data_IF_571538846325
#
_entry.id   IF_571538846325
#
_cell.length_a   1.000
_cell.length_b   1.000
_cell.length_c   1.000
_cell.angle_alpha   90.00
_cell.angle_beta   90.00
_cell.angle_gamma   90.00
#
_symmetry.space_group_name_H-M   'P 1'
#
loop_
_entity.id
_entity.type
_entity.pdbx_description
1 polymer ?
#
# COMPACT_ATOMS: atom_id res chain seq x y z
N UNK A 1 -31.30 10.64 -7.80
CA UNK A 1 -29.95 11.35 -7.59
C UNK A 1 -29.34 10.50 -6.76
N UNK A 2 -29.54 9.36 -6.51
CA UNK A 2 -29.25 8.48 -5.59
C UNK A 2 -27.90 7.17 -6.12
N UNK A 3 -27.83 7.30 -7.45
CA UNK A 3 -26.83 5.82 -7.98
C UNK A 3 -25.25 6.42 -8.22
N UNK A 4 -24.98 7.82 -7.92
CA UNK A 4 -23.71 8.15 -8.31
C UNK A 4 -22.88 7.77 -6.87
N UNK A 5 -23.56 8.39 -6.06
CA UNK A 5 -22.73 7.98 -4.29
C UNK A 5 -22.44 6.70 -3.82
N UNK A 6 -23.17 5.44 -4.19
CA UNK A 6 -22.07 4.47 -3.64
C UNK A 6 -21.27 3.73 -4.76
N UNK A 7 -20.74 4.35 -5.78
CA UNK A 7 -19.49 4.12 -6.44
C UNK A 7 -18.11 4.32 -5.79
N UNK A 8 -18.48 5.77 -4.84
CA UNK A 8 -16.87 5.83 -4.44
C UNK A 8 -16.60 5.40 -3.34
N UNK A 9 -17.97 4.60 -2.56
CA UNK A 9 -17.29 3.86 -1.07
C UNK A 9 -17.75 2.67 -0.92
N UNK A 10 -17.23 1.87 -1.98
CA UNK A 10 -17.05 0.55 -1.93
C UNK A 10 -15.05 0.03 -2.29
N UNK A 11 -14.40 0.02 -1.83
CA UNK A 11 -13.09 -1.10 -2.36
C UNK A 11 -12.73 -1.55 -0.77
N UNK A 12 -13.58 -2.74 -0.46
CA UNK A 12 -13.91 -3.66 -0.17
C UNK A 12 -14.59 -4.72 -0.43
N UNK A 13 -13.38 -6.31 -0.60
CA UNK A 13 -12.83 -6.84 0.35
C UNK A 13 -12.06 -7.52 -0.29
N UNK A 14 -10.95 -8.13 0.29
CA UNK A 14 -10.49 -9.61 0.27
C UNK A 14 -10.70 -10.67 1.72
N UNK A 15 -11.36 -11.03 2.27
CA UNK A 15 -11.72 -12.11 3.75
C UNK A 15 -11.81 -12.88 2.53
N UNK A 16 -11.56 -14.37 2.94
CA UNK A 16 -11.75 -15.10 4.61
C UNK A 16 -10.63 -15.52 4.10
N UNK A 17 -9.51 -16.01 5.52
CA UNK A 17 -8.84 -16.72 5.43
C UNK A 17 -8.69 -17.42 6.81
N UNK A 18 -9.21 -18.78 6.48
CA UNK A 18 -9.48 -19.89 7.33
C UNK A 18 -9.33 -21.25 6.32
N UNK A 19 -8.12 -22.31 6.78
CA UNK A 19 -8.81 -23.67 5.85
C UNK A 19 -7.67 -24.58 6.22
N UNK A 20 -7.77 -25.52 7.28
CA UNK A 20 -7.17 -27.00 6.40
C UNK A 20 -7.42 -27.09 5.07
N UNK A 21 -6.39 -27.45 4.38
CA UNK A 21 -6.78 -27.47 2.99
C UNK A 21 -5.47 -28.90 2.39
N UNK A 22 -6.04 -29.74 1.39
CA UNK A 22 -5.19 -30.70 1.43
C UNK A 22 -4.78 -30.95 -0.04
N UNK A 23 -5.16 -30.35 -0.81
CA UNK A 23 -5.13 -30.23 -2.36
C UNK A 23 -4.04 -29.70 -2.66
N UNK A 24 -2.78 -30.19 -3.35
CA UNK A 24 -1.62 -29.40 -4.26
C UNK A 24 -1.80 -28.49 -4.36
N UNK A 25 -0.72 -27.45 -4.02
CA UNK A 25 -0.68 -25.92 -4.45
C UNK A 25 -1.51 -25.34 -3.54
N UNK A 26 -2.19 -25.83 -2.31
CA UNK A 26 -2.61 -25.19 -1.02
C UNK A 26 -1.89 -23.45 -0.70
N UNK A 27 -1.20 -23.77 -0.64
CA UNK A 27 -0.17 -22.93 0.09
C UNK A 27 -0.04 -21.44 -0.84
N UNK A 28 0.28 -22.19 -2.13
CA UNK A 28 0.08 -21.06 -3.35
C UNK A 28 -1.35 -20.37 -3.12
N UNK A 29 -2.14 -21.05 -3.26
CA UNK A 29 -3.80 -20.29 -3.12
C UNK A 29 -3.91 -19.27 -1.65
N UNK A 30 -3.16 -19.95 -0.84
CA UNK A 30 -3.41 -18.63 0.53
C UNK A 30 -2.53 -17.91 -0.29
N UNK A 31 -1.27 -17.99 -0.47
CA UNK A 31 -0.34 -16.94 -0.84
C UNK A 31 -0.99 -15.50 -1.51
N UNK A 32 -1.53 -16.09 -2.46
CA UNK A 32 -2.08 -15.42 -3.91
C UNK A 32 -3.35 -14.39 -2.90
N UNK A 33 -4.15 -15.22 -1.89
CA UNK A 33 -5.38 -14.59 -1.15
C UNK A 33 -4.39 -13.37 -0.37
N UNK A 34 -3.75 -13.68 0.04
CA UNK A 34 -3.09 -12.42 1.40
C UNK A 34 -2.41 -11.00 0.50
N UNK A 35 -1.91 -12.07 -0.91
CA UNK A 35 -1.30 -10.97 -1.71
C UNK A 35 -2.26 -10.07 -2.46
N UNK A 36 -3.85 -10.41 -2.81
CA UNK A 36 -5.50 -9.77 -2.68
C UNK A 36 -5.43 -8.71 -1.69
N UNK A 37 -5.09 -9.36 -0.22
CA UNK A 37 -5.74 -8.45 0.76
C UNK A 37 -4.42 -7.26 1.21
N UNK A 38 -3.46 -7.71 0.34
CA UNK A 38 -2.19 -5.83 0.72
C UNK A 38 -2.89 -5.53 -0.47
N UNK A 39 -2.80 -5.77 -1.52
CA UNK A 39 -3.27 -4.91 -2.85
C UNK A 39 -4.61 -3.72 -2.42
N UNK A 40 -5.87 -4.83 -1.47
CA UNK A 40 -6.93 -3.88 -1.43
C UNK A 40 -6.63 -2.88 -0.13
N UNK A 41 -5.72 -3.24 1.00
CA UNK A 41 -5.36 -2.51 1.90
C UNK A 41 -4.45 -1.32 1.53
N UNK A 42 -3.80 -1.29 0.38
CA UNK A 42 -2.76 -0.56 -0.23
C UNK A 42 -4.12 0.55 -1.00
N UNK A 43 -5.29 -0.23 -1.42
CA UNK A 43 -5.75 1.30 -2.17
C UNK A 43 -6.63 2.07 -1.09
N UNK A 44 -7.08 1.04 0.07
CA UNK A 44 -7.94 1.58 1.20
C UNK A 44 -7.11 2.99 1.50
N UNK A 45 -5.80 2.52 1.66
CA UNK A 45 -4.33 3.40 2.19
C UNK A 45 -4.67 5.14 0.96
N UNK A 46 -4.55 4.39 0.24
CA UNK A 46 -4.59 5.66 -1.53
C UNK A 46 -5.27 6.42 -1.56
N UNK A 47 -6.62 5.74 -1.10
CA UNK A 47 -7.87 6.32 -1.44
C UNK A 47 -8.49 6.98 -0.16
N UNK A 48 -7.44 6.96 1.02
CA UNK A 48 -7.44 7.49 2.23
C UNK A 48 -8.11 9.28 2.15
N UNK A 49 -8.47 9.65 3.28
CA UNK A 49 -8.60 11.06 3.23
C UNK A 49 -7.09 12.23 3.17
N UNK A 50 -6.28 11.05 4.51
CA UNK A 50 -4.80 11.24 4.65
C UNK A 50 -4.36 11.68 3.28
N UNK A 51 -4.35 10.49 2.43
CA UNK A 51 -3.57 10.93 0.99
C UNK A 51 -4.17 11.27 0.01
N UNK A 52 -5.51 11.49 0.03
CA UNK A 52 -6.23 12.34 -1.00
C UNK A 52 -5.83 13.91 -0.83
N UNK A 53 -5.96 14.00 0.56
CA UNK A 53 -5.85 15.42 0.98
C UNK A 53 -4.59 16.17 1.35
N UNK A 54 -4.25 15.61 2.76
CA UNK A 54 -3.22 15.75 3.36
C UNK A 54 -1.80 15.36 2.61
N UNK A 55 -1.75 14.38 2.47
CA UNK A 55 -0.39 13.86 1.07
C UNK A 55 -1.35 14.12 -0.45
N UNK A 56 -1.67 14.71 -0.98
CA UNK A 56 -2.04 14.54 -1.99
C UNK A 56 -0.62 15.21 -3.06
N UNK A 57 -0.55 15.09 -4.41
CA UNK A 57 0.44 15.57 -5.16
C UNK A 57 0.39 17.37 -5.17
N UNK A 58 -0.26 18.12 -5.14
CA UNK A 58 -0.43 19.36 -4.33
C UNK A 58 0.01 19.65 -3.55
N UNK A 59 -0.02 19.05 -2.53
CA UNK A 59 0.75 19.73 -1.13
C UNK A 59 2.16 19.17 -0.86
N UNK A 60 2.48 17.81 -1.45
CA UNK A 60 4.05 17.50 -1.39
C UNK A 60 4.67 18.29 -2.80
N UNK A 61 3.86 18.70 -3.53
CA UNK A 61 5.02 19.71 -4.33
C UNK A 61 5.31 21.37 -3.63
N UNK A 62 4.52 21.66 -2.90
CA UNK A 62 5.04 22.69 -2.40
C UNK A 62 5.19 22.49 -0.55
N UNK A 63 5.72 21.32 -0.04
CA UNK A 63 6.07 21.02 1.09
C UNK A 63 5.36 21.71 2.16
N UNK A 64 3.89 21.45 1.83
CA UNK A 64 2.59 21.99 2.67
C UNK A 64 1.74 20.61 2.98
N UNK A 65 2.35 19.59 3.58
CA UNK A 65 1.82 18.47 4.12
C UNK A 65 2.04 18.62 5.46
N UNK A 66 0.59 17.87 6.19
CA UNK A 66 1.00 17.79 8.09
C UNK A 66 1.68 16.36 8.39
N UNK A 67 2.78 17.13 9.00
CA UNK A 67 3.70 15.74 9.56
C UNK A 67 3.27 14.40 9.90
N UNK A 68 1.93 14.74 10.91
CA UNK A 68 1.69 13.96 11.91
C UNK A 68 0.64 13.33 10.89
N UNK A 69 0.12 13.76 9.47
CA UNK A 69 -0.52 12.97 8.74
C UNK A 69 -0.14 11.88 7.77
N UNK A 70 1.26 12.73 7.40
CA UNK A 70 2.33 12.06 6.88
C UNK A 70 2.69 10.55 7.76
N UNK A 71 3.25 10.71 8.58
CA UNK A 71 3.37 9.74 9.77
C UNK A 71 2.75 8.65 9.94
N UNK A 72 1.20 8.86 9.81
CA UNK A 72 0.29 8.03 9.94
C UNK A 72 0.07 7.41 8.71
N UNK A 73 0.69 7.65 7.43
CA UNK A 73 0.17 7.16 6.14
C UNK A 73 1.38 6.51 6.22
N UNK A 74 2.81 6.77 6.39
CA UNK A 74 3.87 6.61 6.08
C UNK A 74 3.92 4.83 7.10
N UNK A 75 3.70 5.43 8.38
CA UNK A 75 3.04 3.91 9.37
C UNK A 75 2.25 2.44 8.73
N UNK A 76 1.21 2.78 8.52
CA UNK A 76 0.49 2.34 7.14
C UNK A 76 0.80 1.76 6.30
N UNK A 77 1.51 2.68 5.05
CA UNK A 77 2.03 1.44 3.79
C UNK A 77 3.98 0.61 4.28
N UNK A 78 4.26 0.93 5.72
CA UNK A 78 5.17 0.43 6.30
C UNK A 78 4.76 -1.09 6.36
N UNK A 79 3.74 -1.12 6.80
CA UNK A 79 3.12 -2.17 7.57
C UNK A 79 2.51 -3.30 6.22
N UNK A 80 2.43 -2.55 5.23
CA UNK A 80 1.90 -3.31 4.23
C UNK A 80 3.12 -3.63 3.30
N UNK A 81 4.04 -3.14 3.19
CA UNK A 81 5.98 -3.32 2.73
C UNK A 81 6.33 -4.77 3.66
N UNK A 82 6.58 -4.31 4.34
CA UNK A 82 6.83 -5.36 5.82
C UNK A 82 6.12 -7.22 5.21
N UNK A 83 5.06 -6.67 5.45
CA UNK A 83 4.05 -8.18 5.20
C UNK A 83 4.00 -8.43 4.01
N UNK A 84 3.98 -7.99 2.79
CA UNK A 84 4.18 -7.97 1.47
C UNK A 84 5.63 -9.03 1.64
N UNK A 85 6.47 -8.26 1.82
CA UNK A 85 7.81 -8.39 1.67
C UNK A 85 8.05 -10.03 2.29
N UNK A 86 7.72 -10.34 3.44
CA UNK A 86 7.63 -11.88 3.92
C UNK A 86 6.48 -12.46 3.33
N UNK A 87 5.68 -12.43 2.74
CA UNK A 87 4.76 -12.97 2.00
C UNK A 87 5.59 -13.58 0.34
N UNK A 88 6.55 -12.96 0.06
CA UNK A 88 7.28 -13.23 -1.15
C UNK A 88 8.62 -14.22 -0.39
N UNK A 89 8.96 -13.82 0.34
CA UNK A 89 10.04 -14.93 1.06
C UNK A 89 9.28 -16.34 0.87
N UNK A 90 8.39 -16.52 1.30
CA UNK A 90 7.02 -18.05 1.90
C UNK A 90 6.90 -17.92 -0.23
N UNK A 91 6.41 -16.97 -0.95
CA UNK A 91 5.23 -17.71 -1.85
C UNK A 91 6.34 -18.10 -3.09
N UNK A 92 7.44 -17.65 -3.22
CA UNK A 92 8.58 -18.16 -4.16
C UNK A 92 8.93 -19.60 -3.61
N UNK A 93 9.12 -20.39 -2.80
CA UNK A 93 9.69 -21.77 -2.57
C UNK A 93 8.05 -22.41 -2.93
N UNK A 94 7.22 -22.02 -2.28
CA UNK A 94 5.53 -22.91 -2.65
C UNK A 94 5.62 -22.72 -4.30
N UNK A 95 5.47 -21.52 -4.72
CA UNK A 95 5.56 -21.81 -6.33
C UNK A 95 6.79 -22.60 -7.04
N UNK A 96 7.99 -22.42 -6.79
CA UNK A 96 8.75 -23.73 -7.02
C UNK A 96 8.15 -25.04 -7.18
N UNK A 97 7.87 -25.04 -5.91
CA UNK A 97 7.03 -26.60 -5.86
C UNK A 97 6.34 -26.83 -6.69
N UNK A 98 5.86 -26.10 -7.71
CA UNK A 98 4.51 -26.98 -9.00
C UNK A 98 4.93 -25.83 -9.54
N UNK A 99 5.72 -24.89 -10.22
CA UNK A 99 6.18 -24.33 -11.17
C UNK A 99 8.03 -24.06 -11.40
N UNK A 100 8.23 -23.95 -12.81
CA UNK A 100 9.44 -23.76 -13.14
C UNK A 100 10.08 -22.85 -12.95
N UNK A 101 11.27 -22.38 -12.62
CA UNK A 101 12.13 -20.92 -12.26
C UNK A 101 11.86 -19.75 -13.04
N UNK A 102 11.73 -19.68 -14.07
CA UNK A 102 11.04 -18.45 -15.11
C UNK A 102 9.85 -18.50 -15.21
N UNK A 103 8.82 -19.54 -14.91
CA UNK A 103 7.48 -18.41 -14.49
C UNK A 103 7.21 -18.17 -12.71
N UNK A 104 8.10 -18.72 -11.85
CA UNK A 104 8.15 -18.20 -10.90
C UNK A 104 8.52 -16.68 -10.79
N UNK A 105 9.75 -16.15 -11.59
CA UNK A 105 10.52 -15.18 -11.90
C UNK A 105 9.18 -14.03 -12.28
N UNK A 106 8.78 -14.54 -13.33
CA UNK A 106 7.84 -14.18 -14.30
C UNK A 106 6.62 -13.40 -13.12
N UNK A 107 6.45 -14.54 -12.34
CA UNK A 107 5.12 -14.22 -11.68
C UNK A 107 5.30 -13.20 -10.53
N UNK A 108 6.88 -13.14 -9.97
CA UNK A 108 6.83 -12.35 -8.97
C UNK A 108 7.37 -10.89 -9.48
N UNK A 109 8.19 -10.81 -10.40
CA UNK A 109 8.40 -9.51 -11.81
C UNK A 109 6.80 -8.95 -11.94
N UNK A 110 5.73 -9.73 -12.19
CA UNK A 110 4.77 -8.76 -12.46
C UNK A 110 3.49 -8.55 -11.48
N UNK A 111 3.59 -9.51 -10.26
CA UNK A 111 2.62 -8.96 -9.60
C UNK A 111 2.76 -8.65 -8.11
N UNK A 112 4.11 -8.75 -7.63
CA UNK A 112 4.56 -8.68 -6.30
C UNK A 112 5.50 -7.03 -6.27
N UNK A 113 6.31 -7.36 -7.28
CA UNK A 113 7.76 -6.64 -7.62
C UNK A 113 6.97 -4.99 -7.73
N UNK A 114 5.96 -4.80 -8.32
CA UNK A 114 5.58 -3.34 -8.94
C UNK A 114 5.01 -2.99 -7.39
N UNK A 115 4.17 -3.17 -6.93
CA UNK A 115 3.65 -3.45 -5.59
C UNK A 115 4.53 -2.82 -4.43
N UNK A 116 6.08 -3.64 -4.52
CA UNK A 116 7.02 -3.32 -3.16
C UNK A 116 7.70 -1.97 -3.76
N UNK A 117 8.08 -1.97 -5.19
CA UNK A 117 8.45 -0.40 -5.62
C UNK A 117 7.73 0.44 -5.44
N UNK A 118 6.31 0.68 -5.40
CA UNK A 118 5.68 1.98 -5.10
C UNK A 118 5.33 1.95 -4.04
N UNK A 119 5.04 0.87 -2.70
CA UNK A 119 5.54 1.18 -1.44
C UNK A 119 6.50 1.87 -1.32
N UNK A 120 7.63 1.40 -1.56
CA UNK A 120 8.87 1.74 -1.12
C UNK A 120 8.93 3.09 -1.66
N UNK A 121 8.57 3.73 -2.54
CA UNK A 121 8.39 4.90 -3.18
C UNK A 121 7.82 5.72 -2.60
N UNK A 122 6.24 5.98 -1.98
CA UNK A 122 5.39 6.57 -1.21
C UNK A 122 6.17 6.60 0.40
N UNK A 123 6.98 5.92 1.08
CA UNK A 123 7.60 5.98 2.16
C UNK A 123 8.42 6.62 2.02
N UNK A 124 9.30 6.58 1.02
CA UNK A 124 10.90 7.86 0.64
C UNK A 124 9.84 9.00 0.67
N UNK A 125 8.76 9.19 -0.14
CA UNK A 125 8.28 10.61 -0.03
C UNK A 125 8.24 11.43 1.23
N UNK A 126 7.16 10.20 1.89
CA UNK A 126 6.76 10.41 3.42
C UNK A 126 8.03 10.97 3.79
N UNK A 127 9.20 10.14 3.90
CA UNK A 127 10.40 10.81 4.69
C UNK A 127 11.00 12.11 4.69
N UNK A 128 10.71 12.13 2.99
CA UNK A 128 11.30 13.63 2.58
C UNK A 128 10.33 14.76 3.04
N UNK A 129 9.35 14.29 2.68
CA UNK A 129 8.03 15.41 3.84
C UNK A 129 7.92 15.66 4.75
N UNK A 130 8.31 14.78 5.88
CA UNK A 130 9.09 14.45 6.97
C UNK A 130 10.19 16.01 7.49
N UNK A 131 11.18 15.27 6.78
CA UNK A 131 12.37 15.99 6.91
C UNK A 131 12.14 17.27 6.54
N UNK A 132 11.48 17.89 5.92
CA UNK A 132 11.35 19.23 5.45
C UNK A 132 9.91 20.33 6.31
N UNK A 133 9.43 19.51 7.88
CA UNK A 133 8.87 19.46 8.63
C UNK A 133 7.74 20.32 8.13
N UNK A 134 7.16 19.93 7.20
CA UNK A 134 5.76 20.29 6.69
C UNK A 134 5.08 21.95 6.98
N UNK A 135 3.93 21.96 6.93
CA UNK A 135 3.28 23.26 7.11
C UNK A 135 4.03 24.31 8.62
N UNK A 136 5.00 24.91 7.65
CA UNK A 136 5.77 26.51 8.44
C UNK A 136 5.00 27.68 7.40
N UNK A 137 3.58 28.19 7.96
CA UNK A 137 3.21 29.36 7.42
C UNK A 137 3.31 30.17 8.37
N UNK A 138 4.86 31.10 7.82
CA UNK A 138 4.76 32.21 8.36
C UNK A 138 3.63 33.33 8.29
N UNK A 139 2.36 33.43 9.24
CA UNK A 139 1.71 34.24 8.85
C UNK A 139 2.31 35.64 9.61
N UNK A 140 3.25 36.28 8.69
CA UNK A 140 3.08 37.94 9.66
C UNK A 140 1.95 38.13 10.15
N UNK A 141 2.00 38.49 11.40
CA UNK A 141 1.13 39.22 12.20
C UNK A 141 0.79 40.23 11.64
N UNK A 142 -0.25 40.41 11.00
CA UNK A 142 -0.74 41.86 10.49
C UNK A 142 -0.88 42.74 11.78
N UNK A 143 -0.08 43.56 11.91
CA UNK A 143 0.11 44.57 13.25
C UNK A 143 -0.67 45.75 12.57
N UNK A 144 -1.86 45.68 13.24
CA UNK A 144 -3.14 46.50 12.97
C UNK A 144 -2.84 47.94 14.46
#
# INVERSE_FOLDING_TARGET
FTIVLDAIYILYRPQVIEQCMSFPGHKIFVGVQMWSNFLCKYQAISNSEGMLGWFSDYLRSRNFTNPVQVENIMNSITEVLENLTELKTHLIPWLMEVYFEDTVEEWIGSFIEPLLEKLRSVIEECKKQILIGGRVRDYKKIEY
#
